data_IF_512292003484
#
_entry.id   IF_512292003484
#
_cell.length_a   1.000
_cell.length_b   1.000
_cell.length_c   1.000
_cell.angle_alpha   90.00
_cell.angle_beta   90.00
_cell.angle_gamma   90.00
#
_symmetry.space_group_name_H-M   'P 1'
#
loop_
_entity.id
_entity.type
_entity.pdbx_description
1 polymer ?
#
# COMPACT_ATOMS: atom_id res chain seq x y z
N UNK A 1 -11.83 -5.10 5.86
CA UNK A 1 -11.96 -5.91 6.91
C UNK A 1 -10.78 -6.13 7.43
N UNK A 2 -10.24 -6.89 8.56
CA UNK A 2 -8.70 -7.62 8.59
C UNK A 2 -8.79 -8.68 7.98
N UNK A 3 -7.09 -9.25 7.68
CA UNK A 3 -6.57 -10.65 7.02
C UNK A 3 -6.52 -10.78 5.75
N UNK A 4 -6.36 -9.26 5.11
CA UNK A 4 -6.08 -9.08 3.49
C UNK A 4 -5.08 -8.52 3.14
N UNK A 5 -3.87 -8.70 5.09
CA UNK A 5 -2.75 -7.74 4.77
C UNK A 5 -2.04 -8.82 5.39
N UNK A 6 -0.71 -9.16 4.90
CA UNK A 6 -0.50 -10.29 6.26
C UNK A 6 0.56 -9.02 6.98
N UNK A 7 1.08 -9.68 8.17
CA UNK A 7 1.99 -9.51 9.00
C UNK A 7 2.78 -10.32 9.84
N UNK A 8 3.85 -10.39 9.54
CA UNK A 8 4.77 -11.85 10.45
C UNK A 8 4.87 -12.10 11.72
N UNK A 9 4.10 -12.87 12.48
CA UNK A 9 3.70 -13.01 13.98
C UNK A 9 2.42 -12.81 14.11
N UNK A 10 1.59 -12.31 13.40
CA UNK A 10 0.36 -11.62 13.88
C UNK A 10 -0.89 -12.18 12.77
N UNK A 11 -2.03 -11.79 13.37
CA UNK A 11 -3.26 -12.09 12.93
C UNK A 11 -3.72 -11.48 11.31
N UNK A 12 -3.25 -10.18 11.60
CA UNK A 12 -3.29 -9.61 10.04
C UNK A 12 -2.48 -8.36 10.50
N UNK A 13 -2.21 -7.60 9.05
CA UNK A 13 -1.36 -6.41 9.09
C UNK A 13 -2.66 -5.14 9.01
N UNK A 14 -2.14 -3.77 8.75
CA UNK A 14 -2.77 -2.59 8.03
C UNK A 14 -2.12 -1.96 7.03
N UNK A 15 -3.16 -1.61 6.38
CA UNK A 15 -2.76 -0.71 5.09
C UNK A 15 -2.00 0.05 5.47
N UNK A 16 -2.41 1.13 6.37
CA UNK A 16 -1.22 2.11 6.32
C UNK A 16 0.15 1.63 6.84
N UNK A 17 0.77 0.83 6.91
CA UNK A 17 1.87 0.21 7.36
C UNK A 17 2.84 -0.38 5.99
N UNK A 18 1.78 -0.52 5.20
CA UNK A 18 1.93 -0.94 3.63
C UNK A 18 2.22 -0.03 2.43
N UNK A 19 2.01 1.42 3.26
CA UNK A 19 3.03 2.12 2.13
C UNK A 19 3.48 3.34 2.16
N UNK A 20 3.51 4.32 1.56
CA UNK A 20 4.53 5.53 1.98
C UNK A 20 4.61 6.83 0.66
N UNK A 21 4.77 7.93 0.97
CA UNK A 21 4.80 8.96 -0.05
C UNK A 21 6.63 8.79 -0.77
N UNK A 22 6.52 8.52 -1.96
CA UNK A 22 7.27 8.83 -3.04
C UNK A 22 7.54 10.67 -3.97
N UNK A 23 6.45 10.86 -3.70
CA UNK A 23 6.66 12.42 -4.15
C UNK A 23 4.83 12.85 -4.33
N UNK A 24 4.81 14.51 -4.54
CA UNK A 24 4.04 14.70 -4.77
C UNK A 24 2.67 13.86 -5.47
N UNK A 25 2.85 13.20 -6.45
CA UNK A 25 1.81 12.16 -7.14
C UNK A 25 2.13 11.22 -7.27
N UNK A 26 3.19 10.42 -6.78
CA UNK A 26 3.45 9.48 -6.34
C UNK A 26 3.39 8.60 -4.51
N UNK A 27 2.97 7.61 -4.96
CA UNK A 27 2.69 6.85 -3.60
C UNK A 27 3.72 4.62 -4.01
N UNK A 28 3.97 5.00 -3.12
CA UNK A 28 4.94 3.15 -2.79
C UNK A 28 3.73 2.45 -2.25
N UNK A 29 3.75 1.21 -2.40
CA UNK A 29 3.20 0.04 -1.62
C UNK A 29 4.00 -1.52 -1.77
N UNK A 30 4.19 -2.05 -0.79
CA UNK A 30 4.65 -3.16 -0.37
C UNK A 30 4.50 -4.14 -1.70
N UNK A 31 3.15 -4.54 -1.98
CA UNK A 31 2.56 -5.54 -2.57
C UNK A 31 1.54 -5.51 -3.86
N UNK A 32 0.86 -6.23 -4.79
CA UNK A 32 -0.40 -5.77 -4.91
C UNK A 32 -1.40 -6.45 -4.46
N UNK A 33 -2.70 -5.20 -4.43
CA UNK A 33 -3.97 -5.64 -3.52
C UNK A 33 -5.03 -6.16 -4.53
N UNK A 34 -4.39 -7.54 -5.57
CA UNK A 34 -5.16 -8.03 -6.06
C UNK A 34 -6.21 -9.15 -5.22
N UNK A 35 -6.34 -9.14 -3.69
CA UNK A 35 -6.89 -10.34 -3.31
C UNK A 35 -7.63 -9.19 -1.61
N UNK A 36 -7.47 -7.97 -2.02
CA UNK A 36 -8.33 -6.89 -1.18
C UNK A 36 -9.37 -6.88 -1.13
N UNK A 37 -10.52 -6.86 -0.22
CA UNK A 37 -11.79 -7.17 -0.94
C UNK A 37 -12.12 -5.51 -1.40
N UNK A 38 -11.58 -4.71 -0.32
CA UNK A 38 -11.77 -2.59 -0.98
C UNK A 38 -10.83 -2.76 -2.22
N UNK A 39 -10.36 -3.28 -2.63
CA UNK A 39 -9.51 -3.37 -4.31
C UNK A 39 -9.78 -1.82 -4.95
N UNK A 40 -11.15 -1.54 -5.19
CA UNK A 40 -11.38 -0.86 -6.04
C UNK A 40 -11.56 0.73 -5.71
N UNK A 41 -12.17 0.62 -3.91
CA UNK A 41 -11.57 1.93 -3.20
C UNK A 41 -10.87 2.34 -2.83
N UNK A 42 -9.47 1.71 -2.99
CA UNK A 42 -7.96 1.71 -2.85
C UNK A 42 -7.29 2.50 -3.92
N UNK A 43 -8.16 1.98 -5.15
CA UNK A 43 -7.24 2.37 -6.03
C UNK A 43 -8.17 3.66 -6.42
N UNK A 44 -9.49 3.65 -6.38
CA UNK A 44 -9.95 5.37 -6.41
C UNK A 44 -9.81 6.12 -5.43
N UNK A 45 -9.33 5.69 -4.30
CA UNK A 45 -8.74 6.87 -3.55
C UNK A 45 -7.54 7.45 -4.08
N UNK A 46 -6.28 6.44 -4.25
CA UNK A 46 -5.08 7.38 -5.03
C UNK A 46 -5.49 8.24 -6.46
N UNK A 47 -6.60 7.81 -7.76
CA UNK A 47 -6.81 7.92 -8.51
C UNK A 47 -7.75 9.50 -8.09
N UNK A 48 -8.09 9.71 -7.31
CA UNK A 48 -9.08 10.70 -6.96
C UNK A 48 -8.15 11.64 -6.15
N UNK A 49 -6.94 11.82 -5.81
CA UNK A 49 -6.21 12.57 -5.51
C UNK A 49 -5.25 12.64 -6.42
N UNK A 50 -5.22 12.18 -7.53
CA UNK A 50 -4.39 12.26 -8.82
C UNK A 50 -3.05 11.75 -8.30
N UNK A 51 -3.10 10.47 -7.63
CA UNK A 51 -1.56 10.18 -7.10
C UNK A 51 -1.44 8.54 -7.62
N UNK A 52 -0.23 8.32 -8.43
CA UNK A 52 -0.21 7.27 -8.89
C UNK A 52 0.03 5.98 -7.98
N UNK A 53 -0.35 5.04 -8.17
CA UNK A 53 0.27 3.78 -6.90
C UNK A 53 1.09 3.00 -7.43
N UNK A 54 2.38 3.16 -7.27
CA UNK A 54 3.74 2.00 -7.71
C UNK A 54 3.81 0.75 -6.69
N UNK A 55 3.57 -0.24 -7.32
CA UNK A 55 3.77 -1.69 -6.18
C UNK A 55 5.26 -1.97 -6.98
N UNK A 56 5.79 -2.21 -5.48
CA UNK A 56 6.93 -2.74 -5.30
C UNK A 56 7.13 -4.41 -5.67
N UNK A 57 6.35 -4.58 -5.67
CA UNK A 57 6.14 -6.05 -5.55
C UNK A 57 5.00 -7.10 -6.30
N UNK A 58 5.11 -8.04 -6.97
CA UNK A 58 3.97 -9.07 -7.48
C UNK A 58 3.61 -9.73 -6.47
N UNK A 59 4.10 -9.57 -5.02
CA UNK A 59 3.34 -10.71 -3.78
C UNK A 59 2.43 -9.84 -3.33
N UNK A 60 2.03 -10.89 -2.64
CA UNK A 60 0.67 -9.83 -2.14
C UNK A 60 1.25 -9.41 -0.99
N UNK A 61 0.15 -7.87 -0.82
CA UNK A 61 0.39 -6.69 0.23
C UNK A 61 0.41 -6.98 1.73
N UNK A 62 1.75 -6.51 1.71
CA UNK A 62 2.41 -6.89 3.25
C UNK A 62 2.56 -5.47 4.51
N UNK A 63 2.30 -5.49 5.50
CA UNK A 63 2.62 -4.96 6.32
C UNK A 63 3.88 -4.58 6.87
N UNK A 64 4.86 -3.29 6.39
CA UNK A 64 6.51 -3.32 6.93
C UNK A 64 6.38 -2.25 7.75
N UNK A 65 5.45 -1.69 8.65
CA UNK A 65 5.37 -0.33 9.54
C UNK A 65 4.91 0.73 8.88
N UNK A 66 5.71 1.48 7.54
CA UNK A 66 5.46 2.38 7.04
C UNK A 66 6.62 2.78 6.23
N UNK A 67 6.78 2.89 4.90
CA UNK A 67 7.63 3.06 4.19
C UNK A 67 8.48 4.91 3.97
N UNK A 68 9.86 5.04 4.17
CA UNK A 68 9.65 6.68 4.40
C UNK A 68 11.00 6.80 3.42
N UNK A 69 10.27 7.29 2.58
CA UNK A 69 11.63 7.73 1.62
C UNK A 69 12.14 9.16 1.53
N UNK A 70 13.65 8.87 1.55
CA UNK A 70 14.51 9.94 1.98
C UNK A 70 15.02 11.06 1.08
N UNK A 71 14.92 10.69 -0.43
CA UNK A 71 14.66 11.74 -1.11
C UNK A 71 13.19 12.07 -2.15
N UNK A 72 12.29 12.79 -1.32
CA UNK A 72 11.34 13.02 -2.13
C UNK A 72 12.04 14.75 -2.83
N UNK A 73 10.72 14.59 -4.28
CA UNK A 73 10.71 15.76 -4.78
C UNK A 73 9.84 16.39 -4.95
#
# INVERSE_FOLDING_TARGET
EPGYISLEGQKYGFIGGTNGSLSNNESIISGVIDNHPNKNEILNFFKKNKVKLIFLSKKPILDIGTIITLYSH
#
